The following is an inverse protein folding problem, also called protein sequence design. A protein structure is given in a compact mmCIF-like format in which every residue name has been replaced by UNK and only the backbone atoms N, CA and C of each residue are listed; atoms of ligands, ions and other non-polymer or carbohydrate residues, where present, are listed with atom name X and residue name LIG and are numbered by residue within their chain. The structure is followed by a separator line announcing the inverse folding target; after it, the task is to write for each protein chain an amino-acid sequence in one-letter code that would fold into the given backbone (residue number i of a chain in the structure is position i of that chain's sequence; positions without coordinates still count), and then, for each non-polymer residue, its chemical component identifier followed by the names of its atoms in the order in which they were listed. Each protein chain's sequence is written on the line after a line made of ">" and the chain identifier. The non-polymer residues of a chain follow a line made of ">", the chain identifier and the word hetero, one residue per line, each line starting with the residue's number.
data_IF_805985326174
#
_entry.id   IF_805985326174
#
_cell.length_a   1.000
_cell.length_b   1.000
_cell.length_c   1.000
_cell.angle_alpha   90.00
_cell.angle_beta   90.00
_cell.angle_gamma   90.00
#
_symmetry.space_group_name_H-M   'P 1'
#
loop_
_entity.id
_entity.type
_entity.pdbx_description
1 polymer ?
#
# COMPACT_ATOMS: atom_id res chain seq x y z
N UNK A 1 1.69 26.56 3.04
CA UNK A 1 1.01 27.07 1.91
C UNK A 1 1.11 25.97 1.25
N UNK A 2 1.97 25.56 0.14
CA UNK A 2 2.47 24.50 -0.32
C UNK A 2 2.12 23.31 0.08
N UNK A 3 2.67 22.80 1.38
CA UNK A 3 2.11 21.80 2.36
C UNK A 3 0.77 21.36 2.66
N UNK A 4 0.41 22.29 2.64
CA UNK A 4 -1.16 22.50 3.16
C UNK A 4 -2.08 21.69 1.72
N UNK A 5 -1.82 22.24 0.32
CA UNK A 5 -2.31 22.09 -0.99
C UNK A 5 -1.47 20.65 -1.14
N UNK A 6 -0.27 20.51 -0.68
CA UNK A 6 -0.40 18.98 -1.04
C UNK A 6 -1.35 18.23 -0.15
N UNK A 7 -1.09 18.63 0.89
CA UNK A 7 -2.10 17.53 1.84
C UNK A 7 -3.36 17.41 1.38
N UNK A 8 -3.92 18.60 1.03
CA UNK A 8 -5.27 18.82 0.20
C UNK A 8 -5.56 17.66 -0.60
N UNK A 9 -4.78 18.01 -1.27
CA UNK A 9 -4.85 17.29 -3.10
C UNK A 9 -4.76 15.69 -2.47
N UNK A 10 -3.52 15.26 -1.78
CA UNK A 10 -3.44 13.82 -1.47
C UNK A 10 -4.91 13.63 -0.35
N UNK A 11 -5.17 14.00 0.12
CA UNK A 11 -6.62 13.68 1.38
C UNK A 11 -7.73 13.21 0.24
N UNK A 12 -7.45 14.59 -1.70
CA UNK A 12 -8.94 14.00 -2.17
C UNK A 12 -8.22 12.92 -2.91
N UNK A 13 -7.55 11.74 -2.62
CA UNK A 13 -6.64 10.71 -3.78
C UNK A 13 -5.58 11.15 -4.80
N UNK A 14 -5.29 12.22 -4.53
CA UNK A 14 -4.91 12.41 -5.69
C UNK A 14 -3.10 12.40 -5.19
N UNK A 15 -2.20 11.31 -6.44
CA UNK A 15 -1.03 11.57 -6.63
C UNK A 15 -0.41 13.28 -6.78
N UNK A 16 0.17 13.56 -5.89
CA UNK A 16 1.03 15.14 -6.24
C UNK A 16 2.57 14.76 -6.41
N UNK A 17 2.89 15.68 -8.00
CA UNK A 17 4.27 15.87 -7.91
C UNK A 17 4.72 17.48 -8.00
N UNK A 18 5.50 17.71 -7.46
CA UNK A 18 5.90 18.99 -7.42
C UNK A 18 7.15 19.17 -8.80
N UNK A 19 6.61 20.43 -9.79
CA UNK A 19 7.75 20.47 -10.19
C UNK A 19 8.52 22.27 -10.30
N UNK A 20 9.55 22.01 -10.50
CA UNK A 20 10.45 23.19 -10.70
C UNK A 20 11.74 22.85 -11.62
N UNK A 21 11.71 24.44 -11.94
CA UNK A 21 13.11 24.73 -12.89
C UNK A 21 14.05 25.27 -12.71
N UNK A 22 15.35 24.87 -13.27
CA UNK A 22 16.62 25.32 -13.10
C UNK A 22 17.48 26.51 -14.31
N UNK A 23 17.77 26.73 -14.41
CA UNK A 23 18.64 27.72 -15.43
C UNK A 23 20.25 27.09 -15.53
N UNK A 24 20.65 26.52 -14.23
CA UNK A 24 21.57 25.72 -13.77
C UNK A 24 21.61 24.05 -14.26
N UNK A 25 22.41 23.43 -14.85
CA UNK A 25 22.86 22.06 -14.67
C UNK A 25 22.91 21.71 -13.16
N UNK A 26 22.76 21.93 -12.40
CA UNK A 26 23.13 21.84 -10.77
C UNK A 26 21.56 21.77 -9.92
N UNK A 27 21.19 20.98 -9.21
CA UNK A 27 20.08 21.19 -8.33
C UNK A 27 20.09 22.34 -7.23
N UNK A 28 21.28 23.41 -7.62
CA UNK A 28 20.91 24.51 -6.71
C UNK A 28 20.46 26.16 -7.49
N UNK A 29 19.49 26.30 -6.79
CA UNK A 29 18.88 27.74 -7.26
C UNK A 29 17.47 26.99 -8.31
N UNK A 30 16.72 26.02 -7.59
CA UNK A 30 15.22 26.20 -8.35
C UNK A 30 14.43 26.65 -8.11
N UNK A 31 13.66 27.51 -9.07
CA UNK A 31 12.09 27.82 -9.23
C UNK A 31 11.30 26.81 -9.02
N UNK A 32 10.62 27.80 -8.75
CA UNK A 32 8.81 26.33 -8.00
C UNK A 32 8.10 26.92 -9.02
N UNK A 33 7.51 26.09 -9.78
CA UNK A 33 6.60 25.82 -11.02
C UNK A 33 5.19 25.99 -10.58
N UNK A 34 4.73 24.61 -9.98
CA UNK A 34 3.50 24.33 -9.56
C UNK A 34 3.96 22.63 -9.09
N UNK A 35 2.47 22.37 -8.98
CA UNK A 35 2.23 21.14 -8.19
C UNK A 35 1.14 20.25 -9.72
N UNK A 36 1.90 19.13 -10.08
CA UNK A 36 0.39 18.45 -10.87
C UNK A 36 0.13 17.31 -9.93
N UNK A 37 -1.19 17.13 -9.93
CA UNK A 37 -1.89 16.33 -9.46
C UNK A 37 -2.30 15.40 -10.76
N UNK A 38 -2.54 13.90 -10.21
CA UNK A 38 -2.45 13.32 -11.15
C UNK A 38 -3.90 12.08 -10.03
N UNK A 39 -4.80 11.68 -10.76
CA UNK A 39 -6.03 10.58 -10.08
C UNK A 39 -5.80 9.22 -10.81
N UNK A 40 -5.82 8.20 -10.29
CA UNK A 40 -5.62 7.04 -11.08
C UNK A 40 -6.62 6.15 -10.46
N UNK A 41 -7.95 6.28 -11.31
CA UNK A 41 -9.66 5.89 -10.95
C UNK A 41 -9.42 4.37 -10.46
N UNK A 42 -10.42 3.94 -9.65
CA UNK A 42 -10.49 2.63 -9.09
C UNK A 42 -11.47 2.23 -10.15
N UNK A 43 -10.60 0.67 -10.92
CA UNK A 43 -10.90 0.56 -11.77
C UNK A 43 -12.72 0.15 -11.19
N UNK A 44 -14.07 -0.33 -12.28
CA UNK A 44 -15.54 -0.49 -12.14
C UNK A 44 -15.80 -1.17 -11.37
N UNK A 45 -15.07 -2.81 -11.63
CA UNK A 45 -14.77 -4.13 -11.06
C UNK A 45 -14.67 -4.45 -9.40
N UNK A 46 -13.73 -3.52 -8.77
CA UNK A 46 -12.79 -3.86 -8.23
C UNK A 46 -14.02 -3.37 -6.70
N UNK A 47 -14.79 -2.42 -7.32
CA UNK A 47 -15.81 -2.66 -5.70
C UNK A 47 -16.62 -3.84 -5.77
N UNK A 48 -17.02 -4.64 -7.13
CA UNK A 48 -17.89 -5.50 -6.74
C UNK A 48 -17.16 -7.04 -6.29
N UNK A 49 -16.03 -7.00 -6.98
CA UNK A 49 -14.93 -8.44 -6.73
C UNK A 49 -15.13 -7.80 -5.06
N UNK A 50 -14.59 -7.00 -4.10
CA UNK A 50 -14.23 -6.30 -2.86
C UNK A 50 -15.98 -7.47 -2.14
N UNK A 51 -16.87 -6.67 -2.27
CA UNK A 51 -18.37 -6.97 -2.00
C UNK A 51 -17.80 -8.95 -1.56
N UNK A 52 -17.47 -9.35 -3.33
CA UNK A 52 -18.10 -10.74 -3.04
C UNK A 52 -16.62 -11.49 -1.81
N UNK A 53 -16.05 -11.11 -2.20
CA UNK A 53 -14.35 -11.44 -0.96
C UNK A 53 -15.25 -11.44 0.36
N UNK A 54 -15.83 -10.29 0.60
CA UNK A 54 -16.58 -10.17 2.09
C UNK A 54 -17.67 -10.65 2.36
N UNK A 55 -18.40 -11.18 1.26
CA UNK A 55 -19.69 -12.38 1.40
C UNK A 55 -18.74 -13.64 1.42
N UNK A 56 -17.97 -14.04 0.86
CA UNK A 56 -17.36 -15.34 0.86
C UNK A 56 -16.66 -15.24 2.37
N UNK A 57 -16.58 -13.98 3.37
CA UNK A 57 -15.79 -14.41 4.43
C UNK A 57 -14.22 -14.19 4.05
N UNK A 58 -14.02 -13.61 3.43
CA UNK A 58 -11.92 -13.33 2.50
C UNK A 58 -12.13 -11.99 3.44
N UNK A 59 -11.24 -11.59 4.45
CA UNK A 59 -10.76 -10.32 4.38
C UNK A 59 -9.90 -9.62 3.71
N UNK A 60 -10.71 -8.81 2.63
CA UNK A 60 -9.44 -7.79 1.82
C UNK A 60 -7.69 -6.81 2.36
N UNK A 61 -7.05 -6.74 2.76
CA UNK A 61 -5.73 -5.95 3.16
C UNK A 61 -5.50 -5.15 1.94
N UNK A 62 -4.95 -4.14 2.13
CA UNK A 62 -4.72 -3.58 0.97
C UNK A 62 -2.96 -2.79 1.71
N UNK A 63 -2.15 -3.02 0.80
CA UNK A 63 -0.65 -2.92 0.92
C UNK A 63 -0.33 -2.33 -0.63
N UNK A 64 0.38 -1.11 -0.17
CA UNK A 64 0.51 0.10 -1.29
C UNK A 64 1.42 0.33 -1.22
N UNK A 65 2.76 1.52 -1.80
CA UNK A 65 3.37 2.06 -1.78
C UNK A 65 3.26 3.59 -1.73
N UNK A 66 2.09 3.76 -1.59
CA UNK A 66 1.44 5.21 -1.62
C UNK A 66 1.54 6.22 -0.50
N UNK A 67 1.06 7.42 -0.82
CA UNK A 67 0.79 8.01 0.46
C UNK A 67 -0.18 7.52 1.43
N UNK A 68 -0.61 7.93 2.81
CA UNK A 68 -1.46 7.06 3.64
C UNK A 68 -2.67 7.97 3.43
N UNK A 69 -2.79 9.43 3.47
CA UNK A 69 -4.01 9.82 2.53
C UNK A 69 -4.64 9.49 1.54
N UNK A 70 -3.87 9.29 0.75
CA UNK A 70 -4.31 8.94 -1.02
C UNK A 70 -5.43 7.49 -0.60
N UNK A 71 -3.92 6.25 0.22
CA UNK A 71 -4.53 5.11 0.73
C UNK A 71 -5.71 5.31 1.03
N UNK A 72 -6.11 6.12 2.43
CA UNK A 72 -7.02 6.06 2.86
C UNK A 72 -8.50 6.15 1.93
N UNK A 73 -8.31 7.68 1.08
CA UNK A 73 -9.75 7.67 0.58
C UNK A 73 -9.92 6.70 -0.28
N UNK A 74 -9.07 6.04 -1.22
CA UNK A 74 -9.21 4.85 -2.40
C UNK A 74 -9.67 3.51 -1.49
N UNK A 75 -8.87 3.38 -0.27
CA UNK A 75 -9.57 2.42 0.39
C UNK A 75 -10.96 2.52 1.34
N UNK A 76 -11.46 3.78 1.60
CA UNK A 76 -12.30 4.05 2.16
C UNK A 76 -13.49 4.38 1.06
N UNK A 77 -13.29 4.70 0.09
CA UNK A 77 -14.21 4.41 -1.71
C UNK A 77 -14.53 2.75 -2.13
N UNK A 78 -13.63 1.71 -1.41
CA UNK A 78 -14.17 0.56 -1.98
C UNK A 78 -14.89 0.49 -0.49
N UNK A 79 -14.98 0.84 0.33
CA UNK A 79 -15.64 0.35 1.67
C UNK A 79 -14.99 -1.03 2.72
N UNK A 80 -13.29 -0.46 2.08
CA UNK A 80 -12.38 -1.60 3.06
C UNK A 80 -12.25 -1.13 4.38
N UNK A 81 -12.01 0.32 4.70
CA UNK A 81 -11.80 0.82 6.04
C UNK A 81 -12.80 2.03 6.56
N UNK A 82 -13.22 1.87 8.01
CA UNK A 82 -14.23 3.26 8.77
C UNK A 82 -13.17 3.91 8.91
N UNK A 83 -12.29 4.03 9.38
CA UNK A 83 -11.45 4.77 10.12
C UNK A 83 -10.07 4.97 9.66
N UNK A 84 -9.04 5.99 9.96
CA UNK A 84 -7.81 6.34 9.47
C UNK A 84 -7.40 5.12 10.39
N UNK A 85 -7.71 5.03 11.78
CA UNK A 85 -6.30 4.03 12.82
C UNK A 85 -6.77 2.91 12.15
N UNK A 86 -7.40 2.38 10.97
CA UNK A 86 -7.22 1.10 9.85
C UNK A 86 -5.74 1.16 9.59
N UNK A 87 -5.35 2.41 8.97
CA UNK A 87 -4.34 2.82 8.21
C UNK A 87 -3.07 2.51 9.10
N UNK A 88 -1.72 1.65 8.32
CA UNK A 88 -0.10 1.99 8.87
C UNK A 88 0.60 2.33 7.62
N UNK A 89 1.89 3.00 8.56
CA UNK A 89 2.77 2.96 7.18
C UNK A 89 4.14 1.98 7.66
N UNK A 90 4.75 1.67 6.94
CA UNK A 90 6.29 1.03 6.74
C UNK A 90 6.88 1.22 7.57
N UNK A 91 7.01 2.32 8.16
CA UNK A 91 8.24 2.76 9.36
C UNK A 91 7.25 2.30 10.97
N UNK A 92 6.09 2.38 11.03
CA UNK A 92 5.29 2.11 11.86
C UNK A 92 5.30 0.67 11.98
N UNK A 93 5.28 0.18 10.82
CA UNK A 93 5.40 -1.75 10.84
C UNK A 93 6.71 -1.97 11.38
N UNK A 94 7.76 -1.28 11.07
CA UNK A 94 9.02 -1.61 11.73
C UNK A 94 9.28 -1.50 13.16
N UNK A 95 8.92 -0.18 13.60
CA UNK A 95 9.08 0.30 15.09
C UNK A 95 7.96 -0.68 15.38
N UNK A 96 6.65 -1.62 15.22
CA UNK A 96 6.51 -2.63 15.82
C UNK A 96 6.87 -4.15 15.98
N UNK A 97 7.85 -4.24 14.60
CA UNK A 97 8.35 -5.08 14.66
C UNK A 97 9.85 -5.70 15.95
N UNK A 98 10.39 -4.02 16.12
CA UNK A 98 11.24 -4.11 17.07
C UNK A 98 10.81 -4.23 18.44
N UNK A 99 9.49 -4.35 18.70
CA UNK A 99 8.85 -4.33 19.78
C UNK A 99 8.96 -6.00 20.36
N UNK A 100 9.23 -6.63 18.95
CA UNK A 100 8.95 -8.03 19.40
C UNK A 100 7.50 -8.73 18.72
N UNK A 101 7.46 -9.97 18.23
CA UNK A 101 6.49 -10.50 17.60
C UNK A 101 5.44 -10.43 18.31
N UNK A 102 5.20 -10.87 19.43
CA UNK A 102 3.43 -11.02 19.68
C UNK A 102 3.35 -9.69 20.14
N UNK A 103 3.57 -8.93 20.13
CA UNK A 103 3.08 -6.70 19.91
C UNK A 103 3.08 -6.51 18.59
N UNK A 104 4.21 -7.37 17.46
CA UNK A 104 3.83 -7.10 16.43
C UNK A 104 2.82 -7.63 15.67
N UNK A 105 2.60 -8.70 15.81
CA UNK A 105 0.95 -10.09 15.34
C UNK A 105 -0.35 -9.01 15.72
N UNK A 106 -0.28 -8.14 17.01
CA UNK A 106 -1.20 -7.91 17.81
C UNK A 106 -1.82 -6.39 16.93
N UNK A 107 -0.26 -5.96 16.78
CA UNK A 107 -0.49 -4.96 15.92
C UNK A 107 -1.25 -4.77 14.50
N UNK A 108 -0.36 -5.93 14.07
CA UNK A 108 -1.09 -6.31 12.33
C UNK A 108 -2.81 -6.69 11.96
N UNK A 109 -3.31 -6.95 12.85
CA UNK A 109 -4.47 -7.66 13.76
C UNK A 109 -5.13 -6.87 13.31
N UNK A 110 -4.60 -5.47 13.82
CA UNK A 110 -5.89 -4.42 13.88
C UNK A 110 -5.74 -3.41 12.67
N UNK A 111 -4.88 -3.48 11.45
CA UNK A 111 -4.55 -2.71 10.43
C UNK A 111 -5.32 -3.59 9.36
N UNK A 112 -6.00 -2.92 8.44
CA UNK A 112 -6.29 -3.33 6.97
C UNK A 112 -5.39 -2.91 5.82
N UNK A 113 -5.00 -1.25 6.20
CA UNK A 113 -4.26 -0.25 4.88
C UNK A 113 -2.77 -0.52 5.56
N UNK A 114 -1.53 -0.93 4.59
CA UNK A 114 -0.33 -0.69 4.86
C UNK A 114 -0.08 0.19 3.67
N UNK A 115 1.07 1.30 4.04
CA UNK A 115 1.56 2.24 2.90
C UNK A 115 2.73 2.43 3.02
N UNK A 116 3.08 2.86 2.03
CA UNK A 116 4.90 3.12 1.93
C UNK A 116 5.84 1.64 2.57
N UNK A 117 5.09 0.99 2.07
CA UNK A 117 5.81 -0.43 2.46
C UNK A 117 6.98 -1.04 1.81
N UNK A 118 7.90 -1.67 2.26
CA UNK A 118 9.03 -1.96 1.50
C UNK A 118 8.55 -3.91 1.52
N UNK A 119 9.86 -4.01 0.46
CA UNK A 119 9.04 -6.17 0.29
C UNK A 119 9.84 -6.67 1.43
N UNK A 120 10.19 -6.03 2.33
CA UNK A 120 10.38 -6.66 3.71
C UNK A 120 9.04 -6.41 4.76
N UNK A 121 8.46 -5.45 4.93
CA UNK A 121 7.58 -5.08 5.49
C UNK A 121 6.27 -6.29 4.75
N UNK A 122 6.15 -5.84 3.34
CA UNK A 122 5.20 -7.15 3.07
C UNK A 122 5.28 -8.07 3.44
N UNK A 123 6.69 -9.25 3.33
CA UNK A 123 7.31 -10.66 3.94
C UNK A 123 6.24 -10.59 5.45
N UNK A 124 6.76 -9.77 5.97
CA UNK A 124 6.68 -9.81 7.64
C UNK A 124 5.29 -9.23 7.40
N UNK A 125 4.38 -8.90 7.16
CA UNK A 125 2.63 -8.55 7.31
C UNK A 125 2.38 -9.92 6.86
N UNK A 126 2.89 -10.48 6.14
CA UNK A 126 2.10 -12.42 5.59
C UNK A 126 2.40 -13.26 6.37
N UNK A 127 4.09 -13.02 7.15
CA UNK A 127 4.13 -14.20 7.94
C UNK A 127 3.80 -13.77 8.77
N UNK A 128 2.93 -12.30 9.78
CA UNK A 128 2.58 -12.30 11.32
C UNK A 128 0.78 -13.30 10.89
N UNK A 129 0.55 -12.48 9.49
CA UNK A 129 -0.91 -13.35 9.67
C UNK A 129 -0.96 -14.71 9.26
N UNK A 130 -0.07 -15.46 9.32
CA UNK A 130 -0.08 -16.79 9.06
C UNK A 130 0.18 -17.24 10.52
N UNK A 131 1.19 -17.17 11.14
CA UNK A 131 1.52 -17.06 12.31
C UNK A 131 0.19 -16.80 13.46
N UNK A 132 -0.90 -16.31 12.73
CA UNK A 132 -2.13 -15.91 13.51
C UNK A 132 -2.76 -16.73 13.14
N UNK A 133 -2.69 -17.83 12.17
CA UNK A 133 -3.82 -18.98 11.98
C UNK A 133 -4.81 -18.80 10.46
N UNK A 134 -4.56 -17.30 9.65
CA UNK A 134 -5.14 -16.73 8.60
C UNK A 134 -4.57 -17.58 7.30
N UNK A 135 -5.38 -18.09 6.68
CA UNK A 135 -4.83 -18.64 5.45
C UNK A 135 -5.28 -17.28 3.89
N UNK A 136 -3.51 -17.25 3.71
CA UNK A 136 -3.13 -15.75 3.26
C UNK A 136 -2.56 -16.40 1.51
N UNK A 137 -3.62 -15.49 1.11
CA UNK A 137 -3.44 -15.43 -0.42
C UNK A 137 -2.98 -13.62 -0.72
N UNK A 138 -1.61 -13.68 -1.98
CA UNK A 138 -0.78 -12.35 -1.80
C UNK A 138 -1.37 -12.57 -3.53
N UNK A 139 -1.51 -11.22 -3.88
CA UNK A 139 -1.17 -10.66 -5.17
C UNK A 139 -0.44 -9.57 -5.52
N UNK A 140 0.12 -9.87 -6.57
CA UNK A 140 1.35 -8.72 -6.50
C UNK A 140 1.86 -9.08 -8.50
N UNK A 141 2.52 -8.08 -8.80
CA UNK A 141 2.63 -7.26 -10.36
C UNK A 141 4.38 -7.51 -10.47
N UNK A 142 5.04 -7.05 -9.58
CA UNK A 142 6.58 -6.71 -9.45
C UNK A 142 7.62 -7.90 -8.43
N UNK A 143 8.45 -7.06 -9.41
CA UNK A 143 9.81 -7.80 -8.48
C UNK A 143 10.03 -8.27 -6.79
N UNK A 144 9.43 -6.85 -6.40
CA UNK A 144 9.21 -6.24 -4.82
C UNK A 144 8.36 -7.40 -4.29
N UNK A 145 7.20 -8.10 -4.52
CA UNK A 145 6.24 -8.83 -3.79
C UNK A 145 6.70 -9.68 -4.19
N UNK A 146 8.00 -10.22 -5.02
CA UNK A 146 7.88 -12.36 -4.53
C UNK A 146 8.43 -12.84 -3.45
N UNK A 147 9.20 -11.59 -2.34
CA UNK A 147 9.05 -12.62 -1.14
C UNK A 147 7.92 -13.19 -0.44
N UNK A 148 6.88 -11.75 -0.56
CA UNK A 148 5.69 -12.11 0.22
C UNK A 148 4.74 -13.06 -0.40
N UNK A 149 4.67 -13.04 -1.78
CA UNK A 149 4.09 -13.83 -2.58
C UNK A 149 4.43 -15.40 -2.49
N UNK A 150 5.83 -15.75 -2.51
CA UNK A 150 6.66 -16.96 -2.24
C UNK A 150 6.05 -17.77 -0.84
N UNK A 151 5.67 -16.38 0.59
CA UNK A 151 5.90 -16.73 1.73
C UNK A 151 4.28 -17.27 2.01
N UNK A 152 3.64 -16.35 0.80
CA UNK A 152 2.00 -16.61 1.22
C UNK A 152 1.33 -18.46 1.14
N UNK A 153 0.51 -18.61 1.44
CA UNK A 153 -0.25 -20.01 1.09
C UNK A 153 -0.52 -20.09 0.08
N UNK A 154 -1.07 -19.01 -1.00
CA UNK A 154 -1.13 -18.88 -2.44
C UNK A 154 -0.91 -17.60 -2.78
N UNK A 155 0.71 -17.51 -3.69
CA UNK A 155 0.73 -16.51 -4.56
C UNK A 155 0.13 -16.07 -5.74
N UNK A 156 -0.28 -15.25 -6.40
CA UNK A 156 -0.69 -14.94 -7.24
C UNK A 156 -0.27 -13.68 -8.15
N UNK A 157 0.44 -13.82 -8.94
CA UNK A 157 1.35 -13.32 -9.97
C UNK A 157 0.66 -12.62 -10.69
N UNK A 158 -0.11 -11.20 -11.26
CA UNK A 158 -0.74 -10.76 -12.71
C UNK A 158 -0.37 -10.81 -13.52
N UNK A 159 -0.91 -11.17 -14.65
CA UNK A 159 -0.40 -11.35 -16.12
C UNK A 159 0.45 -10.57 -16.66
N UNK A 160 0.66 -9.09 -16.28
CA UNK A 160 0.97 -8.52 -16.60
C UNK A 160 2.57 -8.00 -15.77
N UNK A 161 2.78 -8.67 -14.92
CA UNK A 161 3.93 -9.01 -13.98
C UNK A 161 5.45 -8.97 -14.89
N UNK A 162 6.71 -8.90 -14.06
CA UNK A 162 7.50 -9.39 -14.37
C UNK A 162 8.17 -10.77 -14.15
N UNK A 163 8.34 -11.69 -15.46
CA UNK A 163 9.46 -12.37 -15.39
C UNK A 163 9.48 -13.08 -14.06
N UNK A 164 9.87 -12.69 -13.31
CA UNK A 164 10.49 -12.81 -11.92
C UNK A 164 9.53 -13.07 -11.27
N UNK A 165 8.34 -12.47 -11.29
CA UNK A 165 6.79 -12.61 -10.74
C UNK A 165 6.34 -14.02 -10.92
N UNK A 166 6.25 -14.39 -12.07
CA UNK A 166 5.74 -16.05 -12.69
C UNK A 166 6.72 -17.05 -12.56
N UNK A 167 8.10 -16.69 -12.22
CA UNK A 167 9.30 -17.99 -12.18
C UNK A 167 9.05 -18.65 -10.80
N UNK A 168 8.34 -18.04 -9.74
CA UNK A 168 8.64 -18.77 -8.43
C UNK A 168 7.27 -19.01 -7.63
N UNK A 169 6.04 -18.74 -7.99
CA UNK A 169 4.95 -19.48 -7.92
C UNK A 169 4.72 -21.48 -8.23
#
# INVERSE_FOLDING_TARGET
>A
LLKEQNESLASSGYRVIAVASSESKTLKKMTFIGLVAFIDPIREDVKESINECKTAGIKVIMITGDHPLTAYSIAKDLNLIETFNEVTTGQEVDKYLEKGQKEFDKFIKTKKVFTRVTPLNKLEIVESLKRQGEFVAVTGDGVNDAPALKSANIGIAMGSGTDLSLIHI
#
